data_IF_434676502011
#
_entry.id   IF_434676502011
#
_cell.length_a   1.000
_cell.length_b   1.000
_cell.length_c   1.000
_cell.angle_alpha   90.00
_cell.angle_beta   90.00
_cell.angle_gamma   90.00
#
_symmetry.space_group_name_H-M   'P 1'
#
loop_
_entity.id
_entity.type
_entity.pdbx_description
1 polymer ?
#
# COMPACT_ATOMS: atom_id res chain seq x y z
N UNK A 1 -38.62 25.65 -36.52
CA UNK A 1 -39.42 26.05 -35.35
C UNK A 1 -38.15 25.94 -33.97
N UNK A 2 -37.69 24.56 -34.16
CA UNK A 2 -36.69 24.60 -33.16
C UNK A 2 -35.22 25.16 -33.16
N UNK A 3 -34.69 25.87 -34.24
CA UNK A 3 -33.37 26.29 -34.48
C UNK A 3 -33.96 27.89 -34.48
N UNK A 4 -34.76 28.46 -34.79
CA UNK A 4 -35.44 29.64 -34.69
C UNK A 4 -35.33 29.99 -32.83
N UNK A 5 -35.47 29.08 -31.42
CA UNK A 5 -34.95 29.32 -30.39
C UNK A 5 -33.84 28.82 -30.24
N UNK A 6 -32.81 28.15 -30.35
CA UNK A 6 -31.69 27.80 -30.58
C UNK A 6 -30.23 28.72 -31.11
N UNK A 7 -31.39 29.77 -31.75
CA UNK A 7 -30.71 30.85 -32.16
C UNK A 7 -30.82 32.31 -31.41
N UNK A 8 -32.12 32.07 -30.67
CA UNK A 8 -32.36 33.16 -29.61
C UNK A 8 -31.83 33.10 -28.32
N UNK A 9 -31.80 31.68 -28.17
CA UNK A 9 -30.41 31.70 -26.78
C UNK A 9 -29.40 31.75 -27.00
N UNK A 10 -29.11 31.34 -28.13
CA UNK A 10 -27.13 32.13 -28.06
C UNK A 10 -27.10 33.54 -28.33
N UNK A 11 -28.08 34.27 -29.13
CA UNK A 11 -28.90 35.65 -28.98
C UNK A 11 -28.07 36.19 -27.62
N UNK A 12 -28.83 35.49 -26.86
CA UNK A 12 -28.95 36.45 -25.29
C UNK A 12 -27.60 35.56 -24.74
N UNK A 13 -27.04 34.87 -24.78
CA UNK A 13 -25.78 34.90 -23.68
C UNK A 13 -24.64 35.68 -24.75
N UNK A 14 -24.47 35.63 -25.74
CA UNK A 14 -23.75 36.60 -26.06
C UNK A 14 -24.08 38.12 -25.68
N UNK A 15 -25.31 38.79 -25.63
CA UNK A 15 -25.84 39.85 -24.96
C UNK A 15 -25.25 39.75 -23.46
N UNK A 16 -25.20 38.66 -22.92
CA UNK A 16 -24.75 38.62 -21.33
C UNK A 16 -23.43 38.46 -21.33
N UNK A 17 -22.58 38.31 -22.01
CA UNK A 17 -21.04 37.96 -22.40
C UNK A 17 -20.75 39.58 -22.40
N UNK A 18 -20.88 39.93 -23.50
CA UNK A 18 -21.07 41.46 -24.05
C UNK A 18 -21.32 42.52 -22.53
N UNK A 19 -22.25 42.75 -21.62
CA UNK A 19 -22.56 42.76 -20.13
C UNK A 19 -21.59 42.99 -19.45
N UNK A 20 -20.92 41.56 -19.42
CA UNK A 20 -20.22 41.28 -18.72
C UNK A 20 -18.78 41.87 -18.94
N UNK A 21 -18.32 41.53 -20.21
CA UNK A 21 -17.09 42.77 -20.41
C UNK A 21 -17.09 44.31 -20.47
N UNK A 22 -18.43 44.94 -20.56
CA UNK A 22 -18.78 46.21 -20.37
C UNK A 22 -18.54 46.42 -19.12
N UNK A 23 -18.99 45.82 -17.80
CA UNK A 23 -18.74 45.91 -17.07
C UNK A 23 -17.19 45.68 -15.80
N UNK A 24 -16.92 44.54 -16.52
CA UNK A 24 -14.91 44.41 -16.17
C UNK A 24 -14.48 45.51 -16.81
N UNK A 25 -14.54 45.83 -18.10
CA UNK A 25 -13.80 46.81 -18.52
C UNK A 25 -13.95 48.38 -17.94
N UNK A 26 -15.61 48.70 -17.42
CA UNK A 26 -15.85 49.52 -16.66
C UNK A 26 -14.50 49.40 -15.33
N UNK A 27 -14.95 48.54 -14.99
CA UNK A 27 -14.06 48.20 -12.81
C UNK A 27 -12.56 48.74 -13.40
N UNK A 28 -11.78 48.24 -15.06
CA UNK A 28 -10.56 48.17 -14.93
C UNK A 28 -10.05 49.55 -15.83
N UNK A 29 -10.66 50.35 -16.11
CA UNK A 29 -10.74 51.37 -16.41
C UNK A 29 -11.03 52.62 -15.06
N UNK A 30 -11.89 52.69 -14.24
CA UNK A 30 -12.19 53.06 -12.34
C UNK A 30 -10.26 53.14 -12.41
N UNK A 31 -10.34 51.85 -12.09
CA UNK A 31 -8.84 51.41 -11.46
C UNK A 31 -7.94 51.88 -11.83
N UNK A 32 -7.57 52.10 -13.36
CA UNK A 32 -6.71 52.35 -14.54
C UNK A 32 -6.46 54.20 -13.99
N UNK A 33 -7.48 54.83 -14.00
CA UNK A 33 -7.99 56.30 -14.06
C UNK A 33 -7.57 56.43 -12.42
N UNK A 34 -7.91 55.68 -11.62
CA UNK A 34 -7.06 55.74 -10.04
C UNK A 34 -5.62 55.94 -10.20
N UNK A 35 -5.30 54.97 -10.69
CA UNK A 35 -3.55 54.47 -10.64
C UNK A 35 -3.02 55.25 -11.38
N UNK A 36 -2.88 56.16 -12.30
CA UNK A 36 -2.71 56.10 -13.33
C UNK A 36 -0.96 57.08 -13.22
N UNK A 37 -1.19 57.79 -12.43
CA UNK A 37 0.38 58.56 -11.98
C UNK A 37 1.57 57.39 -11.50
N UNK A 38 0.84 56.39 -10.78
CA UNK A 38 1.84 55.43 -10.18
C UNK A 38 2.12 54.45 -11.72
N UNK A 39 1.42 53.86 -12.45
CA UNK A 39 1.43 53.32 -13.53
C UNK A 39 2.25 54.38 -14.64
N UNK A 40 2.04 55.44 -15.11
CA UNK A 40 2.91 56.32 -15.42
C UNK A 40 4.10 56.20 -15.05
N UNK A 41 4.67 56.48 -13.88
CA UNK A 41 6.23 56.55 -13.03
C UNK A 41 6.69 55.26 -13.80
N UNK A 42 6.21 54.21 -13.32
CA UNK A 42 6.56 52.73 -13.29
C UNK A 42 6.43 52.50 -14.77
N UNK A 43 6.39 52.80 -15.89
CA UNK A 43 6.12 52.75 -17.23
C UNK A 43 7.53 53.47 -18.07
N UNK A 44 7.40 55.13 -17.12
CA UNK A 44 8.89 55.63 -17.34
C UNK A 44 10.27 54.89 -16.93
N UNK A 45 10.48 54.50 -15.83
CA UNK A 45 11.20 53.33 -15.12
C UNK A 45 11.60 52.75 -16.05
N UNK A 46 10.26 51.93 -16.53
CA UNK A 46 11.00 50.66 -17.35
C UNK A 46 11.62 51.23 -18.64
N UNK A 47 11.05 52.26 -19.17
CA UNK A 47 11.41 52.78 -20.13
C UNK A 47 12.72 52.96 -20.19
N UNK A 48 13.67 53.54 -19.14
CA UNK A 48 14.83 54.12 -18.61
C UNK A 48 15.59 52.51 -19.02
N UNK A 49 14.96 51.30 -18.56
CA UNK A 49 15.89 50.53 -17.90
C UNK A 49 15.71 48.64 -19.47
N UNK A 50 15.04 49.19 -20.18
CA UNK A 50 14.72 47.85 -21.08
C UNK A 50 14.99 47.79 -22.45
N UNK A 51 16.00 46.76 -23.27
CA UNK A 51 16.34 46.90 -24.17
C UNK A 51 15.31 46.50 -25.36
N UNK A 52 14.94 47.45 -26.13
CA UNK A 52 13.53 47.43 -27.16
C UNK A 52 12.79 46.47 -27.70
N UNK A 53 13.99 45.10 -27.91
CA UNK A 53 13.51 43.59 -28.37
C UNK A 53 12.64 43.38 -27.37
N UNK A 54 12.79 42.98 -25.85
CA UNK A 54 11.66 42.66 -24.96
C UNK A 54 10.61 43.12 -24.96
N UNK A 55 10.45 44.73 -25.26
CA UNK A 55 8.95 45.09 -25.00
C UNK A 55 8.06 44.41 -26.00
N UNK A 56 8.54 43.46 -26.86
CA UNK A 56 7.54 42.76 -27.92
C UNK A 56 7.45 41.56 -27.25
N UNK A 57 7.07 41.18 -25.87
CA UNK A 57 6.77 39.72 -25.51
C UNK A 57 6.14 40.17 -23.96
N UNK A 58 5.61 41.15 -23.66
CA UNK A 58 4.50 41.38 -22.38
C UNK A 58 3.55 40.75 -22.77
N UNK A 59 2.53 40.00 -21.88
CA UNK A 59 1.05 39.68 -22.09
C UNK A 59 -0.09 40.28 -22.33
N UNK A 60 -0.51 40.68 -23.61
CA UNK A 60 -1.70 41.90 -24.04
C UNK A 60 -2.96 41.95 -22.99
N UNK A 61 -2.97 40.62 -22.12
CA UNK A 61 -4.49 39.94 -21.03
C UNK A 61 -4.12 39.75 -19.81
N UNK A 62 -4.35 40.46 -18.85
CA UNK A 62 -4.33 40.54 -17.22
C UNK A 62 -4.35 38.96 -16.90
N UNK A 63 -3.81 38.40 -16.19
CA UNK A 63 -4.08 36.90 -15.79
C UNK A 63 -5.66 37.15 -14.68
N UNK A 64 -5.84 35.82 -14.25
CA UNK A 64 -7.33 36.04 -13.84
C UNK A 64 -7.16 36.80 -12.28
N UNK A 65 -5.77 36.51 -11.68
CA UNK A 65 -5.51 36.59 -10.54
C UNK A 65 -5.46 38.58 -10.20
N UNK A 66 -4.78 39.16 -11.05
CA UNK A 66 -4.51 40.42 -11.50
C UNK A 66 -6.38 40.76 -11.71
N UNK A 67 -6.77 40.29 -12.66
CA UNK A 67 -8.41 41.02 -12.60
C UNK A 67 -8.79 40.58 -11.26
N UNK A 68 -8.59 39.70 -10.31
CA UNK A 68 -9.29 39.30 -9.54
C UNK A 68 -8.52 40.62 -8.07
N UNK A 69 -7.65 40.85 -8.06
CA UNK A 69 -6.97 41.66 -7.39
C UNK A 69 -7.45 43.21 -7.44
N UNK A 70 -7.51 43.74 -8.97
CA UNK A 70 -8.34 44.65 -9.31
C UNK A 70 -9.55 44.90 -9.05
N UNK A 71 -9.80 44.01 -9.08
CA UNK A 71 -11.75 43.63 -8.53
C UNK A 71 -12.11 43.71 -7.03
N UNK A 72 -10.82 43.40 -6.19
CA UNK A 72 -11.05 43.44 -4.59
C UNK A 72 -10.81 44.94 -4.63
N UNK A 73 -9.85 45.22 -5.31
CA UNK A 73 -9.24 46.74 -4.98
C UNK A 73 -10.77 47.66 -4.80
N UNK A 74 -11.32 47.76 -6.29
CA UNK A 74 -12.42 49.07 -6.68
C UNK A 74 -13.68 48.23 -5.84
N UNK A 75 -13.98 47.14 -5.58
CA UNK A 75 -14.58 47.14 -4.71
C UNK A 75 -14.79 47.73 -2.93
N UNK A 76 -13.46 47.71 -2.36
CA UNK A 76 -13.37 48.54 -1.19
C UNK A 76 -13.00 49.45 -1.31
N UNK A 77 -12.98 50.21 -2.74
CA UNK A 77 -12.67 51.71 -2.45
C UNK A 77 -14.49 52.29 -2.69
N UNK A 78 -15.15 51.19 -3.47
CA UNK A 78 -16.46 51.37 -3.78
C UNK A 78 -17.53 51.43 -2.35
N UNK A 79 -16.68 50.73 -1.04
CA UNK A 79 -17.40 50.45 0.02
C UNK A 79 -16.98 51.35 0.78
N UNK A 80 -15.82 51.77 0.22
CA UNK A 80 -15.28 53.15 1.46
C UNK A 80 -16.04 54.58 0.43
N UNK A 81 -16.37 54.77 -0.47
CA UNK A 81 -17.05 55.70 -1.21
C UNK A 81 -18.52 55.84 -0.35
N UNK A 82 -19.10 54.56 -0.84
CA UNK A 82 -20.57 54.33 0.11
C UNK A 82 -20.61 54.64 1.49
N UNK A 83 -19.57 54.31 2.08
CA UNK A 83 -19.81 54.47 3.95
C UNK A 83 -19.74 56.34 4.22
N UNK A 84 -18.37 56.67 3.36
CA UNK A 84 -18.27 58.23 3.97
C UNK A 84 -19.46 58.91 3.21
N UNK A 85 -20.13 58.65 2.14
CA UNK A 85 -21.41 59.02 1.57
C UNK A 85 -22.43 58.74 2.47
N UNK A 86 -22.91 57.58 2.95
CA UNK A 86 -23.97 57.53 4.00
C UNK A 86 -23.76 58.27 5.30
N UNK A 87 -22.28 58.39 6.04
CA UNK A 87 -21.78 59.36 6.88
C UNK A 87 -22.09 60.58 6.66
N UNK A 88 -22.03 61.16 5.68
CA UNK A 88 -22.11 62.83 5.24
C UNK A 88 -23.66 63.24 5.28
N UNK A 89 -24.69 61.99 4.63
CA UNK A 89 -25.72 62.05 4.76
C UNK A 89 -26.39 62.13 6.00
N UNK A 90 -26.25 61.38 6.96
CA UNK A 90 -26.45 61.06 8.02
C UNK A 90 -26.47 62.14 9.12
N UNK A 91 -25.05 62.86 9.19
CA UNK A 91 -24.94 64.46 9.18
C UNK A 91 -25.57 65.57 9.09
N UNK A 92 -25.96 65.75 7.54
CA UNK A 92 -26.63 66.59 7.09
C UNK A 92 -28.17 66.46 7.62
N UNK A 93 -28.65 64.97 7.18
CA UNK A 93 -30.03 64.91 8.05
C UNK A 93 -29.91 65.57 9.45
N UNK A 94 -28.88 64.94 10.34
CA UNK A 94 -29.10 65.85 11.73
C UNK A 94 -28.87 67.15 11.85
N UNK A 95 -28.26 68.00 11.02
CA UNK A 95 -27.77 69.03 10.77
C UNK A 95 -29.47 69.93 10.41
N UNK A 96 -29.86 69.43 9.50
CA UNK A 96 -31.22 69.76 8.51
C UNK A 96 -32.53 69.88 9.62
N UNK A 97 -32.39 68.42 10.64
CA UNK A 97 -33.17 68.46 12.04
C UNK A 97 -33.46 69.39 13.09
N UNK A 98 -31.66 69.37 13.27
CA UNK A 98 -31.49 70.78 14.11
C UNK A 98 -32.39 72.03 13.79
N UNK A 99 -31.60 72.22 12.65
CA UNK A 99 -32.11 73.63 12.06
C UNK A 99 -33.65 74.00 12.02
N UNK A 100 -34.57 73.14 11.79
CA UNK A 100 -35.76 72.73 11.55
C UNK A 100 -36.62 72.89 12.93
N UNK A 101 -36.28 72.22 13.66
CA UNK A 101 -36.37 72.61 15.73
C UNK A 101 -36.18 74.37 16.05
N UNK A 102 -34.84 74.46 15.73
CA UNK A 102 -34.59 75.94 15.75
C UNK A 102 -35.38 76.86 15.22
N UNK A 103 -36.32 76.87 14.47
CA UNK A 103 -36.90 77.38 13.83
C UNK A 103 -38.33 77.26 13.64
N UNK A 104 -38.84 76.31 13.96
CA UNK A 104 -39.98 76.30 15.09
C UNK A 104 -39.93 76.50 16.45
N UNK A 105 -39.16 76.58 16.90
CA UNK A 105 -39.22 77.57 18.74
C UNK A 105 -38.93 78.83 18.42
N UNK A 106 -38.14 79.08 17.20
CA UNK A 106 -37.99 80.50 17.17
C UNK A 106 -39.24 81.10 16.27
N UNK A 107 -40.05 80.62 15.42
CA UNK A 107 -41.69 80.85 14.93
C UNK A 107 -42.89 81.09 16.09
N UNK A 108 -42.66 79.92 16.64
CA UNK A 108 -43.53 80.08 18.56
C UNK A 108 -42.89 81.05 19.17
N UNK A 109 -41.69 81.63 19.71
CA UNK A 109 -41.13 82.48 20.26
C UNK A 109 -41.78 83.78 19.50
N UNK A 110 -41.54 83.95 18.17
CA UNK A 110 -41.97 85.39 17.85
C UNK A 110 -43.22 85.45 17.15
N UNK A 111 -44.27 84.61 17.29
CA UNK A 111 -45.42 84.71 17.57
C UNK A 111 -46.21 84.95 18.80
N UNK A 112 -45.43 84.58 20.02
CA UNK A 112 -45.52 84.76 21.69
C UNK A 112 -45.15 86.20 21.35
N UNK A 113 -44.33 86.56 21.13
CA UNK A 113 -43.22 88.03 21.19
C UNK A 113 -44.12 88.83 20.81
N UNK A 114 -44.45 88.84 19.49
CA UNK A 114 -45.35 89.53 18.89
C UNK A 114 -47.15 89.80 19.08
N UNK A 115 -47.53 89.04 20.07
CA UNK A 115 -48.79 88.70 20.38
C UNK A 115 -49.06 89.61 21.77
N UNK A 116 -47.72 88.99 23.01
CA UNK A 116 -47.23 90.30 24.36
C UNK A 116 -47.37 91.71 23.99
N UNK A 117 -46.64 91.91 22.97
CA UNK A 117 -46.55 93.29 22.59
C UNK A 117 -47.90 94.02 22.33
N UNK A 118 -48.51 93.36 21.23
CA UNK A 118 -49.34 93.78 21.20
C UNK A 118 -50.70 94.05 22.17
N UNK A 119 -51.06 93.44 23.29
CA UNK A 119 -51.58 93.21 24.10
C UNK A 119 -50.84 94.35 25.49
N UNK A 120 -50.28 94.26 25.66
CA UNK A 120 -49.39 95.33 26.66
C UNK A 120 -48.87 96.70 26.10
N UNK A 121 -48.55 96.89 24.82
CA UNK A 121 -48.20 97.64 24.42
C UNK A 121 -49.11 98.60 23.14
N UNK A 122 -49.53 97.77 22.53
CA UNK A 122 -50.63 97.95 21.41
C UNK A 122 -52.00 98.62 21.92
N UNK A 123 -52.33 97.87 22.54
CA UNK A 123 -53.42 97.79 23.80
C UNK A 123 -53.38 98.20 24.56
N UNK A 124 -52.88 97.69 25.52
CA UNK A 124 -52.68 97.73 26.69
C UNK A 124 -51.53 98.93 27.59
N UNK A 125 -51.40 100.11 26.57
CA UNK A 125 -50.47 100.78 26.50
C UNK A 125 -51.39 102.27 26.38
N UNK A 126 -52.55 102.23 25.72
CA UNK A 126 -53.47 103.22 24.91
C UNK A 126 -53.78 104.03 26.49
N UNK A 127 -53.89 105.55 26.36
CA UNK A 127 -54.74 106.37 27.31
C UNK A 127 -55.69 106.62 26.78
N UNK A 128 -56.83 105.66 27.28
CA UNK A 128 -58.24 106.55 27.07
C UNK A 128 -58.55 107.61 26.71
N UNK A 129 -58.23 108.29 27.46
CA UNK A 129 -58.07 110.20 26.77
C UNK A 129 -57.66 110.63 25.43
N UNK A 130 -56.89 110.04 25.51
CA UNK A 130 -56.10 110.82 24.26
C UNK A 130 -55.62 109.46 22.97
N UNK A 131 -55.62 108.55 23.10
CA UNK A 131 -55.28 107.71 21.74
C UNK A 131 -53.56 107.49 22.17
N UNK A 132 -52.76 107.90 22.60
CA UNK A 132 -51.89 107.94 22.57
C UNK A 132 -51.24 107.03 23.53
N UNK A 133 -50.15 106.24 23.05
CA UNK A 133 -49.11 105.02 23.87
C UNK A 133 -48.82 105.58 25.14
N UNK A 134 -49.07 105.27 26.05
CA UNK A 134 -48.13 105.65 28.09
C UNK A 134 -46.66 105.11 27.99
N UNK A 135 -45.71 106.09 27.49
CA UNK A 135 -44.22 105.77 27.28
C UNK A 135 -43.63 105.13 28.64
N UNK A 136 -44.17 105.68 30.13
CA UNK A 136 -43.67 104.91 30.99
C UNK A 136 -44.23 103.42 30.84
N UNK A 137 -45.23 102.72 30.40
CA UNK A 137 -45.92 101.61 29.93
C UNK A 137 -44.48 100.83 29.21
N UNK A 138 -44.26 101.87 28.01
CA UNK A 138 -43.41 101.31 26.88
C UNK A 138 -41.97 100.81 27.51
N UNK A 139 -42.11 101.67 28.05
CA UNK A 139 -39.91 101.98 29.33
C UNK A 139 -40.22 100.75 30.31
N UNK A 140 -41.18 100.20 31.36
CA UNK A 140 -41.19 99.35 31.77
C UNK A 140 -41.45 98.18 30.69
N UNK A 141 -42.63 98.04 29.80
CA UNK A 141 -42.04 96.71 28.92
C UNK A 141 -40.59 95.68 28.59
N UNK A 142 -39.85 97.15 27.96
CA UNK A 142 -38.66 96.80 27.23
C UNK A 142 -37.75 96.84 29.01
N UNK A 143 -37.66 97.36 29.98
CA UNK A 143 -36.83 96.58 31.03
C UNK A 143 -36.98 95.23 31.50
N UNK A 144 -38.05 95.11 31.49
CA UNK A 144 -38.73 93.56 31.76
C UNK A 144 -38.30 92.32 30.63
N UNK A 145 -38.62 93.03 29.56
CA UNK A 145 -37.71 91.71 28.28
C UNK A 145 -36.26 91.51 28.34
N UNK A 146 -35.95 92.93 28.73
CA UNK A 146 -34.46 92.85 29.11
C UNK A 146 -33.90 91.85 29.86
N UNK A 147 -34.56 92.28 30.84
CA UNK A 147 -34.57 91.03 32.52
C UNK A 147 -34.92 89.34 32.22
N UNK A 148 -36.05 89.42 31.04
CA UNK A 148 -36.36 88.36 30.60
C UNK A 148 -35.08 87.69 29.66
N UNK A 149 -34.45 88.25 28.77
CA UNK A 149 -33.71 88.13 28.21
C UNK A 149 -31.99 87.41 29.08
N UNK A 150 -31.53 88.42 30.16
CA UNK A 150 -30.96 87.86 30.86
C UNK A 150 -31.18 87.21 31.67
N UNK A 151 -32.19 86.94 32.10
CA UNK A 151 -32.67 85.21 33.48
C UNK A 151 -32.52 83.93 31.89
N UNK A 152 -32.76 84.34 30.70
CA UNK A 152 -32.70 83.21 29.78
C UNK A 152 -30.85 82.83 29.12
N UNK A 153 -30.23 84.02 29.11
CA UNK A 153 -29.40 84.22 28.77
C UNK A 153 -28.38 83.33 29.81
N UNK A 154 -28.39 83.64 30.95
CA UNK A 154 -27.60 82.64 32.36
C UNK A 154 -28.52 81.03 32.24
N UNK A 155 -29.17 80.71 32.11
CA UNK A 155 -29.50 79.73 31.92
C UNK A 155 -29.63 78.83 30.74
N UNK A 156 -29.42 79.19 29.48
CA UNK A 156 -28.62 78.90 28.72
C UNK A 156 -27.23 78.49 28.60
N UNK A 157 -26.38 79.51 29.16
CA UNK A 157 -24.90 79.14 30.02
C UNK A 157 -24.72 78.41 30.54
N UNK A 158 -25.52 78.08 32.02
CA UNK A 158 -25.40 77.13 33.22
C UNK A 158 -25.89 75.56 32.23
N UNK A 159 -26.94 75.62 31.12
CA UNK A 159 -26.93 74.30 30.21
C UNK A 159 -26.14 73.86 29.58
N UNK A 160 -24.95 75.29 28.53
CA UNK A 160 -24.43 74.61 27.74
C UNK A 160 -23.02 74.32 28.55
N UNK A 161 -23.05 74.32 29.77
CA UNK A 161 -21.88 74.07 30.63
C UNK A 161 -21.96 72.59 30.86
N UNK A 162 -23.34 72.37 31.74
CA UNK A 162 -23.59 70.82 31.84
C UNK A 162 -24.06 70.12 30.59
N UNK A 163 -24.08 70.22 29.53
CA UNK A 163 -24.07 69.65 28.37
C UNK A 163 -22.50 69.36 27.75
N UNK A 164 -21.27 70.15 28.23
CA UNK A 164 -19.82 70.30 28.08
C UNK A 164 -19.74 69.05 28.97
N UNK A 165 -19.78 69.12 30.34
CA UNK A 165 -19.29 67.99 31.21
C UNK A 165 -20.08 66.99 30.84
N UNK A 166 -20.73 66.76 30.46
CA UNK A 166 -21.86 65.41 29.67
C UNK A 166 -21.03 64.79 28.87
N UNK A 167 -20.74 65.79 27.42
CA UNK A 167 -19.82 65.11 26.71
C UNK A 167 -18.43 65.12 26.37
N UNK A 168 -17.82 65.60 27.77
CA UNK A 168 -16.41 64.88 28.00
C UNK A 168 -17.07 63.71 29.09
N UNK A 169 -17.82 63.72 29.77
CA UNK A 169 -18.15 62.59 30.16
C UNK A 169 -18.07 60.96 29.44
N UNK A 170 -19.30 61.25 28.44
CA UNK A 170 -19.30 60.19 27.17
C UNK A 170 -18.15 60.15 25.98
N UNK A 171 -17.39 61.09 25.76
CA UNK A 171 -16.38 60.84 25.35
C UNK A 171 -15.07 59.77 25.92
N UNK A 172 -15.25 60.27 27.58
CA UNK A 172 -14.02 59.69 28.37
C UNK A 172 -14.66 58.12 28.60
N UNK A 173 -15.71 57.97 28.47
CA UNK A 173 -16.30 56.19 28.55
C UNK A 173 -16.32 55.89 26.89
N UNK A 174 -15.95 56.78 26.00
CA UNK A 174 -16.05 56.02 24.71
C UNK A 174 -14.52 54.99 24.68
N UNK A 175 -13.29 56.43 24.83
CA UNK A 175 -11.79 55.88 24.96
C UNK A 175 -11.73 54.77 26.18
N UNK A 176 -12.07 55.05 27.76
CA UNK A 176 -12.00 54.17 28.34
C UNK A 176 -12.77 52.36 27.06
N UNK A 177 -13.72 52.32 26.53
CA UNK A 177 -14.20 51.13 25.85
C UNK A 177 -13.56 50.27 24.46
N UNK A 178 -12.61 51.83 24.34
CA UNK A 178 -11.62 51.59 22.90
C UNK A 178 -10.48 51.14 23.30
N UNK A 179 -10.02 51.58 24.80
CA UNK A 179 -8.90 51.19 25.15
C UNK A 179 -9.08 49.66 25.80
N UNK A 180 -10.33 49.29 26.31
CA UNK A 180 -10.43 48.03 26.89
C UNK A 180 -10.70 46.74 25.70
N UNK A 181 -11.24 47.07 24.75
CA UNK A 181 -11.65 46.42 23.56
C UNK A 181 -10.58 46.13 23.16
N UNK A 182 -9.16 46.78 22.59
CA UNK A 182 -7.81 46.46 22.39
C UNK A 182 -7.28 46.13 23.30
N UNK A 183 -7.23 45.65 24.69
CA UNK A 183 -6.68 44.86 25.26
C UNK A 183 -7.11 43.68 25.52
N UNK A 184 -8.40 43.67 25.23
CA UNK A 184 -9.35 42.31 25.38
C UNK A 184 -8.76 41.24 23.93
N UNK A 185 -8.71 42.20 22.69
CA UNK A 185 -8.38 41.73 21.42
C UNK A 185 -7.20 41.66 21.61
N UNK A 186 -6.66 41.79 22.10
CA UNK A 186 -4.51 41.64 22.37
C UNK A 186 -4.73 40.11 22.77
N UNK A 187 -5.54 39.88 23.93
CA UNK A 187 -5.78 38.71 24.40
C UNK A 187 -5.90 37.42 23.62
N UNK A 188 -7.06 37.69 23.38
CA UNK A 188 -7.64 36.73 22.61
C UNK A 188 -6.98 36.68 21.47
N UNK A 189 -6.50 37.10 20.63
CA UNK A 189 -5.67 37.26 19.50
C UNK A 189 -4.53 36.13 19.80
N UNK A 190 -3.76 36.76 21.05
CA UNK A 190 -2.38 35.72 21.33
C UNK A 190 -3.20 34.58 21.80
N UNK A 191 -4.02 34.18 22.63
CA UNK A 191 -4.51 33.21 22.64
C UNK A 191 -5.11 32.04 21.78
N UNK A 192 -5.50 32.43 20.34
CA UNK A 192 -5.92 32.26 19.05
C UNK A 192 -4.30 31.74 18.66
N UNK A 193 -3.82 32.42 18.98
CA UNK A 193 -2.04 32.35 18.08
C UNK A 193 -1.49 31.27 19.08
N UNK A 194 -1.48 30.59 20.63
CA UNK A 194 -1.33 30.06 21.36
C UNK A 194 -1.60 28.41 20.74
N UNK A 195 -3.23 28.92 20.81
CA UNK A 195 -3.97 27.48 20.10
C UNK A 195 -3.45 26.85 18.66
N UNK A 196 -3.14 27.30 18.13
CA UNK A 196 -3.07 27.46 16.42
C UNK A 196 -1.73 26.35 16.50
N UNK A 197 -0.85 27.04 17.22
CA UNK A 197 0.49 26.74 17.33
C UNK A 197 0.59 24.98 18.35
N UNK A 198 -0.06 25.06 19.27
CA UNK A 198 -0.80 23.69 19.60
C UNK A 198 -1.36 22.78 18.92
N UNK A 199 -2.25 23.66 17.92
CA UNK A 199 -2.95 22.21 16.84
C UNK A 199 -2.03 21.96 16.08
N UNK A 200 -1.11 23.12 15.25
CA UNK A 200 -0.15 22.43 14.26
C UNK A 200 0.49 21.56 14.90
N UNK A 201 1.65 21.64 16.10
CA UNK A 201 2.32 20.56 16.87
C UNK A 201 1.68 19.23 16.88
N UNK A 202 0.59 18.97 17.75
CA UNK A 202 -0.40 18.23 17.44
C UNK A 202 -1.06 17.38 16.35
N UNK A 203 -1.02 18.25 15.05
CA UNK A 203 -0.60 17.43 13.68
C UNK A 203 0.22 16.72 13.43
N UNK A 204 1.35 17.58 13.69
CA UNK A 204 2.81 16.82 12.96
C UNK A 204 3.32 15.48 13.78
N UNK A 205 2.90 15.87 15.39
CA UNK A 205 2.85 14.41 15.76
C UNK A 205 2.21 13.52 15.58
N UNK A 206 1.08 13.42 15.06
CA UNK A 206 0.05 12.43 14.13
C UNK A 206 0.21 12.10 13.03
N UNK A 207 0.78 12.71 12.15
CA UNK A 207 1.60 12.59 10.68
C UNK A 207 2.41 11.70 11.41
N UNK A 208 3.73 11.78 12.34
CA UNK A 208 4.49 11.43 12.51
C UNK A 208 4.31 9.73 13.19
N UNK A 209 3.26 9.85 13.74
CA UNK A 209 3.20 8.41 14.19
C UNK A 209 2.60 7.67 12.86
N UNK A 210 1.74 8.47 12.14
CA UNK A 210 0.80 7.93 10.90
C UNK A 210 1.86 7.42 10.11
N UNK A 211 2.98 7.82 10.27
CA UNK A 211 4.19 7.88 9.19
C UNK A 211 4.98 6.84 9.43
N UNK A 212 5.21 6.64 10.72
CA UNK A 212 6.30 4.91 11.20
C UNK A 212 4.80 4.28 11.33
N UNK A 213 3.45 4.44 11.43
CA UNK A 213 2.73 3.53 11.12
C UNK A 213 2.76 2.66 9.52
N UNK A 214 2.23 3.75 8.47
CA UNK A 214 2.69 3.18 7.11
C UNK A 214 3.68 2.51 6.88
N UNK A 215 4.65 2.57 7.42
CA UNK A 215 6.06 1.76 7.38
C UNK A 215 6.56 0.85 7.68
N UNK A 216 5.37 0.46 9.06
CA UNK A 216 5.69 -0.88 9.52
C UNK A 216 4.71 -1.83 8.62
N UNK A 217 3.67 -1.03 8.75
CA UNK A 217 2.84 -2.02 7.48
C UNK A 217 3.22 -2.09 6.07
N UNK A 218 3.80 -1.35 5.80
CA UNK A 218 4.79 -1.68 4.47
C UNK A 218 5.71 -2.98 4.41
N UNK A 219 6.39 -3.10 5.99
CA UNK A 219 7.33 -3.75 6.27
C UNK A 219 6.67 -5.68 6.60
N UNK A 220 5.42 -5.29 7.40
CA UNK A 220 4.52 -6.69 7.99
C UNK A 220 3.93 -7.14 6.17
N UNK A 221 3.75 -6.06 4.86
CA UNK A 221 2.98 -6.53 3.73
C UNK A 221 4.59 -7.18 3.16
N UNK A 222 5.48 -7.00 2.96
CA UNK A 222 6.39 -7.37 2.18
C UNK A 222 6.68 -8.92 3.11
N UNK A 223 6.79 -8.69 4.09
CA UNK A 223 7.41 -10.30 4.98
C UNK A 223 6.45 -11.06 4.60
N UNK A 224 5.12 -10.76 4.79
CA UNK A 224 3.78 -11.21 4.30
C UNK A 224 4.08 -12.30 2.85
N UNK A 225 4.56 -11.27 2.24
CA UNK A 225 4.71 -11.85 0.87
C UNK A 225 6.19 -12.74 0.10
N UNK A 226 6.61 -12.39 1.28
CA UNK A 226 8.42 -13.66 0.76
C UNK A 226 7.76 -14.67 1.44
N UNK A 227 7.18 -14.96 2.72
CA UNK A 227 6.79 -15.75 3.26
C UNK A 227 5.71 -16.47 2.40
N UNK A 228 4.93 -16.08 1.78
CA UNK A 228 3.75 -16.53 0.99
C UNK A 228 4.68 -16.98 -0.40
N UNK A 229 5.30 -16.30 -0.75
CA UNK A 229 5.92 -17.13 -2.15
C UNK A 229 6.88 -18.17 -1.51
N UNK A 230 7.61 -18.43 -0.16
CA UNK A 230 8.10 -19.44 -0.19
C UNK A 230 7.25 -20.52 0.05
N UNK A 231 6.21 -20.13 0.40
CA UNK A 231 5.34 -21.35 1.22
C UNK A 231 4.46 -21.78 -0.16
N UNK A 232 4.22 -21.16 -1.40
CA UNK A 232 3.70 -21.81 -2.40
C UNK A 232 4.93 -22.42 -3.37
N UNK A 233 6.31 -22.34 -3.16
CA UNK A 233 7.64 -22.90 -3.46
C UNK A 233 7.56 -24.19 -2.60
N UNK A 234 7.70 -24.18 -1.68
CA UNK A 234 7.75 -25.83 -0.50
C UNK A 234 6.01 -26.62 -1.30
N UNK A 235 5.36 -25.86 -0.99
CA UNK A 235 4.31 -26.61 -1.70
C UNK A 235 3.92 -27.14 -3.04
N UNK A 236 4.45 -26.74 -4.08
CA UNK A 236 4.98 -27.28 -5.62
C UNK A 236 6.30 -28.26 -5.19
N UNK A 237 7.32 -28.05 -4.76
CA UNK A 237 8.00 -28.95 -4.39
C UNK A 237 7.45 -30.28 -3.55
N UNK A 238 6.41 -30.10 -2.55
CA UNK A 238 6.11 -31.02 -1.92
C UNK A 238 5.29 -31.57 -3.04
N UNK A 239 4.10 -31.28 -3.74
CA UNK A 239 3.57 -31.87 -4.94
C UNK A 239 4.43 -32.72 -5.84
N UNK A 240 5.10 -32.12 -6.89
CA UNK A 240 6.44 -32.67 -7.29
C UNK A 240 6.64 -33.87 -6.44
N UNK A 241 7.44 -33.97 -5.43
CA UNK A 241 8.11 -34.74 -4.65
C UNK A 241 7.27 -36.09 -4.21
N UNK A 242 5.75 -35.71 -4.34
CA UNK A 242 4.29 -36.50 -4.10
C UNK A 242 3.72 -37.46 -5.12
N UNK A 243 4.42 -36.84 -6.61
CA UNK A 243 4.33 -37.94 -8.10
C UNK A 243 5.82 -38.29 -8.15
N UNK A 244 7.15 -37.69 -8.10
CA UNK A 244 7.85 -38.88 -7.82
C UNK A 244 7.88 -39.72 -7.22
N UNK A 245 7.76 -40.13 -5.97
CA UNK A 245 7.63 -40.82 -4.89
C UNK A 245 6.29 -41.84 -5.12
N UNK A 246 5.34 -41.38 -6.10
CA UNK A 246 3.98 -42.22 -6.63
C UNK A 246 4.83 -43.49 -8.14
N UNK A 247 5.21 -42.36 -8.51
CA UNK A 247 5.74 -42.81 -9.83
C UNK A 247 7.27 -44.13 -9.47
N UNK A 248 8.04 -43.69 -8.92
CA UNK A 248 8.61 -44.55 -7.74
C UNK A 248 8.87 -45.89 -7.52
N UNK A 249 6.95 -45.68 -6.86
CA UNK A 249 6.75 -46.25 -6.02
C UNK A 249 6.49 -47.82 -6.88
N UNK A 250 5.66 -47.10 -8.25
CA UNK A 250 4.81 -48.26 -9.38
C UNK A 250 6.42 -48.61 -9.71
N UNK A 251 7.27 -48.04 -10.42
CA UNK A 251 8.10 -48.97 -10.89
C UNK A 251 9.05 -49.65 -9.86
N UNK A 252 9.06 -49.80 -8.97
CA UNK A 252 9.44 -50.83 -7.59
C UNK A 252 8.42 -52.05 -7.60
N UNK A 253 7.25 -51.80 -8.08
CA UNK A 253 6.15 -52.78 -7.92
C UNK A 253 6.22 -53.74 -9.28
N UNK A 254 6.35 -52.77 -10.01
CA UNK A 254 6.72 -53.95 -11.78
C UNK A 254 8.12 -54.48 -11.49
N UNK A 255 9.25 -53.82 -10.68
CA UNK A 255 10.28 -54.39 -10.38
C UNK A 255 10.35 -55.55 -9.92
N UNK A 256 9.25 -55.64 -8.72
CA UNK A 256 9.41 -56.62 -7.86
C UNK A 256 8.80 -57.85 -7.97
N UNK A 257 7.55 -57.53 -9.20
CA UNK A 257 7.17 -58.60 -9.94
C UNK A 257 7.39 -59.49 -11.05
N UNK A 258 8.31 -58.25 -11.47
CA UNK A 258 9.23 -59.07 -12.68
C UNK A 258 10.55 -59.73 -12.07
N UNK A 259 10.80 -59.53 -10.88
CA UNK A 259 11.90 -60.49 -9.88
C UNK A 259 11.46 -61.39 -9.14
N UNK A 260 10.10 -61.37 -9.13
CA UNK A 260 9.19 -62.39 -9.05
C UNK A 260 9.15 -63.70 -10.02
N UNK A 261 8.80 -63.29 -11.10
CA UNK A 261 8.87 -64.21 -12.66
C UNK A 261 10.19 -64.51 -12.35
N UNK A 262 11.46 -63.87 -12.81
CA UNK A 262 12.33 -64.38 -12.40
C UNK A 262 12.94 -65.55 -12.26
N UNK A 263 12.35 -65.05 -10.39
CA UNK A 263 12.61 -66.13 -9.34
C UNK A 263 11.61 -67.50 -9.56
N UNK A 264 10.86 -67.17 -9.91
CA UNK A 264 10.05 -68.96 -10.15
C UNK A 264 10.30 -69.62 -11.58
N UNK A 265 11.69 -68.76 -12.62
CA UNK A 265 11.78 -69.42 -14.10
C UNK A 265 13.18 -69.99 -12.72
N UNK A 266 13.82 -69.13 -12.37
CA UNK A 266 14.87 -69.99 -12.07
C UNK A 266 15.03 -71.15 -11.11
N UNK A 267 14.12 -71.12 -10.39
CA UNK A 267 13.66 -72.58 -9.69
C UNK A 267 12.66 -73.78 -10.63
N UNK A 268 12.51 -73.05 -11.65
CA UNK A 268 12.07 -74.19 -13.04
C UNK A 268 13.37 -74.71 -13.38
N UNK A 269 14.01 -73.89 -13.62
CA UNK A 269 15.33 -74.35 -14.23
C UNK A 269 16.26 -74.75 -13.44
N UNK A 270 16.39 -74.79 -12.36
CA UNK A 270 16.91 -75.21 -11.18
C UNK A 270 16.09 -76.78 -11.05
N UNK A 271 14.86 -77.39 -11.57
CA UNK A 271 14.20 -78.52 -11.55
C UNK A 271 14.42 -79.11 -12.74
N UNK A 272 14.38 -78.69 -14.12
CA UNK A 272 14.88 -79.26 -15.08
C UNK A 272 15.70 -79.23 -15.16
N UNK A 273 16.78 -79.16 -14.98
CA UNK A 273 18.68 -79.46 -14.34
C UNK A 273 18.51 -80.51 -13.59
N UNK A 274 17.88 -79.80 -12.30
CA UNK A 274 18.15 -81.45 -11.63
C UNK A 274 17.29 -82.92 -12.27
N UNK A 275 16.48 -82.70 -13.01
CA UNK A 275 15.63 -84.34 -14.09
C UNK A 275 16.81 -84.46 -15.04
N UNK A 276 17.37 -83.51 -15.59
CA UNK A 276 18.06 -83.86 -16.77
C UNK A 276 19.23 -84.20 -15.79
N UNK A 277 19.92 -83.95 -14.59
CA UNK A 277 21.14 -84.51 -14.10
C UNK A 277 20.93 -86.05 -13.74
N UNK A 278 19.69 -86.23 -13.41
CA UNK A 278 19.00 -87.57 -12.62
C UNK A 278 19.21 -88.82 -13.90
N UNK A 279 18.15 -88.24 -15.22
CA UNK A 279 18.39 -88.75 -16.19
C UNK A 279 20.06 -88.71 -16.86
N UNK A 280 20.95 -88.33 -16.71
CA UNK A 280 22.09 -88.41 -17.04
C UNK A 280 22.96 -89.38 -16.38
N UNK A 281 22.60 -89.17 -14.79
CA UNK A 281 23.16 -91.06 -13.80
C UNK A 281 22.29 -92.14 -14.25
N UNK A 282 21.03 -92.05 -14.23
CA UNK A 282 20.14 -93.12 -15.23
C UNK A 282 20.52 -93.35 -16.66
N UNK A 283 21.48 -92.93 -17.20
CA UNK A 283 21.56 -93.62 -18.72
C UNK A 283 23.36 -93.92 -18.22
N UNK A 284 23.81 -93.74 -16.92
CA UNK A 284 24.85 -93.98 -16.91
C UNK A 284 25.44 -95.18 -15.60
N UNK A 285 24.36 -95.88 -15.31
CA UNK A 285 23.92 -97.20 -15.06
C UNK A 285 23.72 -98.18 -15.76
N UNK A 286 23.29 -97.88 -17.23
CA UNK A 286 23.32 -98.76 -18.37
C UNK A 286 24.81 -98.91 -18.74
N UNK A 287 25.01 -100.31 -19.28
CA UNK A 287 26.50 -100.49 -19.87
C UNK A 287 26.67 -100.08 -21.39
N UNK A 288 27.92 -99.38 -21.92
CA UNK A 288 28.30 -98.53 -23.05
C UNK A 288 27.92 -100.14 -23.83
N UNK A 289 27.48 -99.14 -24.78
CA UNK A 289 27.88 -100.03 -26.25
C UNK A 289 28.83 -100.85 -26.50
N UNK A 290 30.26 -99.83 -26.52
CA UNK A 290 31.78 -100.70 -26.36
C UNK A 290 31.44 -101.61 -25.32
N UNK A 291 31.36 -101.84 -24.36
CA UNK A 291 31.45 -102.67 -23.03
C UNK A 291 30.93 -103.90 -23.55
N UNK A 292 29.73 -103.73 -24.16
CA UNK A 292 29.08 -105.24 -24.73
C UNK A 292 29.30 -105.51 -25.72
N UNK A 293 30.37 -105.13 -26.56
CA UNK A 293 30.71 -105.49 -27.69
C UNK A 293 32.04 -106.12 -27.41
N UNK A 294 32.89 -105.50 -26.73
CA UNK A 294 33.95 -106.48 -25.85
C UNK A 294 33.91 -107.58 -25.26
N UNK A 295 32.72 -107.62 -24.21
CA UNK A 295 32.00 -108.84 -23.46
C UNK A 295 31.74 -109.71 -24.66
N UNK A 296 31.00 -109.25 -25.67
CA UNK A 296 30.38 -110.11 -26.88
C UNK A 296 31.68 -110.78 -27.75
N UNK A 297 32.93 -109.88 -27.67
CA UNK A 297 34.22 -110.57 -28.95
C UNK A 297 34.62 -111.75 -27.43
N UNK A 298 34.73 -111.53 -26.58
CA UNK A 298 35.56 -112.37 -25.64
C UNK A 298 34.65 -113.90 -25.40
N UNK A 299 33.60 -113.81 -25.54
CA UNK A 299 32.72 -115.29 -25.59
C UNK A 299 32.93 -115.94 -27.05
N UNK A 300 33.22 -115.15 -28.04
CA UNK A 300 33.40 -115.84 -29.43
C UNK A 300 34.75 -116.17 -29.22
N UNK A 301 35.88 -115.83 -28.46
CA UNK A 301 36.96 -115.87 -28.54
C UNK A 301 37.39 -117.43 -27.85
N UNK A 302 36.66 -117.21 -26.65
CA UNK A 302 36.63 -118.96 -25.75
C UNK A 302 35.87 -120.06 -26.11
N UNK A 303 34.79 -119.66 -26.94
CA UNK A 303 34.07 -121.18 -27.81
C UNK A 303 34.94 -121.61 -28.65
N UNK A 304 35.83 -120.30 -29.34
CA UNK A 304 37.12 -120.74 -30.35
C UNK A 304 38.06 -122.01 -29.88
N UNK A 305 38.23 -121.41 -28.40
CA UNK A 305 39.10 -122.33 -27.50
C UNK A 305 38.45 -123.73 -26.90
N UNK A 306 37.23 -123.75 -26.59
CA UNK A 306 36.56 -124.96 -26.44
C UNK A 306 36.65 -125.90 -27.68
N UNK A 307 36.19 -125.35 -28.91
CA UNK A 307 36.75 -126.42 -29.82
C UNK A 307 37.87 -126.71 -30.51
N UNK A 308 38.63 -125.83 -30.11
CA UNK A 308 40.22 -126.75 -30.62
C UNK A 308 40.53 -127.51 -29.73
N UNK A 309 40.36 -127.59 -28.01
CA UNK A 309 40.33 -128.77 -27.00
C UNK A 309 39.90 -129.90 -27.19
N UNK A 310 38.44 -129.60 -27.83
CA UNK A 310 37.62 -130.83 -28.24
C UNK A 310 38.12 -132.10 -29.23
N UNK A 311 38.73 -131.38 -30.28
CA UNK A 311 39.85 -131.57 -30.92
C UNK A 311 41.18 -132.19 -30.54
N UNK A 312 41.67 -132.00 -29.76
CA UNK A 312 43.14 -132.21 -28.86
C UNK A 312 42.56 -133.88 -28.14
N UNK A 313 41.63 -133.46 -27.66
CA UNK A 313 41.17 -134.88 -27.08
C UNK A 313 40.79 -136.58 -27.64
N UNK A 314 40.06 -136.05 -28.64
CA UNK A 314 39.45 -136.63 -29.92
C UNK A 314 41.10 -137.45 -30.59
N UNK A 315 41.99 -136.72 -30.64
CA UNK A 315 43.61 -137.11 -31.55
C UNK A 315 44.30 -138.07 -30.16
N UNK A 316 43.93 -137.85 -29.20
CA UNK A 316 44.71 -138.56 -27.76
C UNK A 316 44.03 -140.02 -27.61
N UNK A 317 43.22 -140.00 -27.72
CA UNK A 317 42.11 -140.98 -27.34
C UNK A 317 42.08 -142.29 -28.51
N UNK A 318 42.88 -142.04 -29.42
CA UNK A 318 42.92 -142.86 -30.82
C UNK A 318 44.15 -143.27 -30.81
N UNK A 319 45.33 -142.79 -29.97
CA UNK A 319 46.60 -143.32 -29.94
C UNK A 319 46.75 -144.16 -28.77
N UNK A 320 46.13 -144.33 -28.04
CA UNK A 320 46.04 -144.97 -26.37
C UNK A 320 45.66 -146.78 -26.65
N UNK A 321 45.44 -146.91 -27.42
CA UNK A 321 44.89 -148.26 -28.02
C UNK A 321 46.67 -149.52 -28.76
N UNK A 322 47.43 -149.26 -28.38
CA UNK A 322 48.15 -150.15 -29.28
C UNK A 322 49.89 -150.23 -28.68
N UNK A 323 50.27 -151.17 -28.13
CA UNK A 323 51.94 -151.34 -27.57
C UNK A 323 52.04 -151.15 -26.05
N UNK A 324 53.50 -152.24 -25.83
CA UNK A 324 53.36 -152.45 -24.35
C UNK A 324 54.69 -152.22 -23.59
N UNK A 325 55.85 -152.79 -22.45
CA UNK A 325 55.94 -152.45 -21.53
C UNK A 325 56.95 -152.47 -20.46
N UNK A 326 57.00 -152.34 -19.12
CA UNK A 326 57.74 -151.83 -18.33
C UNK A 326 59.45 -150.90 -18.54
N UNK A 327 60.27 -150.65 -17.34
CA UNK A 327 60.43 -150.92 -16.02
C UNK A 327 61.08 -149.51 -14.92
N UNK A 328 61.27 -150.21 -14.16
CA UNK A 328 61.50 -148.74 -12.79
C UNK A 328 63.08 -148.91 -12.71
N UNK A 329 63.52 -147.93 -12.92
CA UNK A 329 64.64 -146.85 -11.76
C UNK A 329 64.51 -145.49 -11.12
N UNK A 330 65.99 -144.81 -10.57
CA UNK A 330 65.78 -144.51 -9.56
C UNK A 330 67.19 -143.81 -9.41
N UNK A 331 66.58 -143.04 -8.39
CA UNK A 331 67.53 -141.65 -7.67
C UNK A 331 69.21 -141.46 -7.37
N UNK A 332 69.65 -140.85 -7.05
CA UNK A 332 69.99 -139.60 -6.29
C UNK A 332 70.69 -138.00 -7.06
N UNK A 333 70.49 -137.19 -6.11
CA UNK A 333 71.39 -136.03 -5.38
C UNK A 333 71.89 -134.76 -6.94
N UNK A 334 72.48 -134.15 -6.72
CA UNK A 334 72.50 -132.93 -5.12
C UNK A 334 71.87 -131.26 -5.82
N UNK A 335 72.08 -130.48 -4.88
CA UNK A 335 72.30 -129.09 -4.72
C UNK A 335 71.53 -127.91 -6.05
N UNK A 336 70.89 -126.85 -5.15
CA UNK A 336 71.37 -125.58 -5.29
C UNK A 336 71.17 -124.21 -5.87
N UNK A 337 70.70 -123.37 -5.08
CA UNK A 337 70.40 -122.47 -4.74
C UNK A 337 69.48 -120.91 -4.29
N UNK A 338 69.07 -120.26 -3.60
CA UNK A 338 68.65 -119.08 -3.01
C UNK A 338 67.42 -118.07 -4.29
N UNK A 339 66.60 -117.02 -3.56
CA UNK A 339 66.72 -116.07 -2.49
C UNK A 339 66.47 -114.62 -2.63
N UNK A 340 65.91 -113.74 -1.97
CA UNK A 340 64.62 -113.66 -0.90
C UNK A 340 63.41 -113.05 -1.21
N UNK A 341 62.34 -112.81 -0.80
CA UNK A 341 61.81 -112.62 0.70
C UNK A 341 62.29 -111.13 1.35
N UNK A 342 60.59 -110.21 1.87
CA UNK A 342 60.31 -109.79 3.54
C UNK A 342 58.70 -108.88 2.46
N UNK A 343 57.64 -108.91 3.43
CA UNK A 343 57.36 -108.45 4.77
C UNK A 343 56.68 -106.50 4.37
N UNK A 344 56.17 -106.19 4.63
CA UNK A 344 55.67 -105.76 6.00
C UNK A 344 53.81 -105.31 6.20
N UNK A 345 52.91 -105.16 6.48
CA UNK A 345 52.24 -105.46 7.96
C UNK A 345 51.18 -104.42 8.70
N UNK A 346 49.93 -105.00 8.91
CA UNK A 346 49.17 -104.24 10.08
C UNK A 346 48.71 -102.77 9.12
N UNK A 347 47.62 -102.48 9.75
CA UNK A 347 47.34 -101.93 11.35
C UNK A 347 45.40 -101.69 11.03
N UNK A 348 44.92 -101.03 12.15
CA UNK A 348 43.19 -100.67 12.49
C UNK A 348 43.00 -99.21 13.65
N UNK A 349 42.45 -98.78 13.66
CA UNK A 349 41.79 -98.56 14.79
C UNK A 349 42.44 -96.02 15.13
N UNK A 350 41.78 -95.57 15.46
CA UNK A 350 41.82 -94.41 16.19
C UNK A 350 42.81 -93.27 15.54
N UNK A 351 42.67 -92.42 16.09
CA UNK A 351 41.79 -91.04 16.69
C UNK A 351 41.60 -89.70 16.10
N UNK A 352 40.98 -89.01 16.93
CA UNK A 352 40.47 -87.54 17.56
C UNK A 352 40.53 -86.34 16.42
N UNK A 353 39.73 -85.89 17.29
CA UNK A 353 39.59 -84.32 17.58
C UNK A 353 39.69 -83.06 16.41
N UNK A 354 39.17 -81.61 17.12
CA UNK A 354 38.94 -80.77 16.59
C UNK A 354 38.33 -80.49 15.50
N UNK A 355 37.70 -78.96 15.06
CA UNK A 355 37.00 -78.16 16.37
C UNK A 355 35.72 -77.95 15.78
N UNK A 356 35.19 -77.45 17.11
CA UNK A 356 33.65 -76.45 17.38
C UNK A 356 33.60 -75.63 16.91
N UNK A 357 32.54 -75.26 16.52
CA UNK A 357 31.76 -73.50 16.39
C UNK A 357 32.31 -72.25 16.04
N UNK A 358 32.00 -71.08 15.41
CA UNK A 358 30.36 -70.59 15.99
C UNK A 358 30.11 -69.19 14.51
N UNK A 359 28.46 -69.95 14.60
CA UNK A 359 27.87 -69.05 14.93
C UNK A 359 28.47 -66.92 15.45
N UNK A 360 27.35 -66.00 14.85
CA UNK A 360 26.46 -64.40 15.46
C UNK A 360 27.87 -63.88 15.06
N UNK A 361 27.56 -62.69 14.29
CA UNK A 361 27.26 -61.28 14.73
C UNK A 361 28.59 -60.50 15.32
N UNK A 362 29.22 -59.72 14.13
CA UNK A 362 29.78 -58.42 15.15
C UNK A 362 29.54 -57.10 13.78
N UNK A 363 28.70 -55.98 14.10
CA UNK A 363 28.55 -54.55 13.94
C UNK A 363 28.00 -54.80 12.11
#
# INVERSE_FOLDING_TARGET
MDGDADDLDQLDDVQRELEDLRLENRIFKSYYERHASEVAEVDEEKRKTTNRQRRRQLPTVLTIEQKVEIGVHEQEVAHKDLEDTKRNSEKLIDTLKAVLEETDIRIADLKKEAYEFKRDIVVGAENMRTGNTMAEKVIRYMEDKLRQRDAMTEKLRLKNTTLKGQLQKVEGQLRQKDDMGDALHYIDFHQLQIENKQYVSRIEERNDELLKLKMTTGKTVQALNTLKNLLHQRLAESEWLSKEIRLRTETLSKIKEENGAVATEITAERRAKKKLGQHKADTQEMPNVDDYIAQKATVYQLQSYLANWERKVRNIDAVLRSSPPFPKRVVPTDSQSAWPFYMIYRLSSWHEHCLKRMHTRCC
#
